data_IF_171524678576
#
_entry.id   IF_171524678576
#
_cell.length_a   1.000
_cell.length_b   1.000
_cell.length_c   1.000
_cell.angle_alpha   90.00
_cell.angle_beta   90.00
_cell.angle_gamma   90.00
#
_symmetry.space_group_name_H-M   'P 1'
#
loop_
_entity.id
_entity.type
_entity.pdbx_description
1 polymer ?
#
# COMPACT_ATOMS: atom_id res chain seq x y z
N UNK A 1 18.16 24.45 10.73
CA UNK A 1 18.40 23.75 9.79
C UNK A 1 17.63 23.26 8.85
N UNK A 2 15.73 23.80 8.69
CA UNK A 2 14.95 23.26 7.96
C UNK A 2 15.30 22.30 6.54
N UNK A 3 15.95 20.53 6.98
CA UNK A 3 15.63 20.19 5.76
C UNK A 3 14.32 19.61 5.16
N UNK A 4 14.26 20.58 3.87
CA UNK A 4 12.74 20.66 3.41
C UNK A 4 13.32 19.40 2.65
N UNK A 5 12.36 18.15 3.26
CA UNK A 5 12.77 16.61 2.68
C UNK A 5 11.26 17.12 1.38
N UNK A 6 11.97 17.49 0.68
CA UNK A 6 11.49 16.81 -0.88
C UNK A 6 11.13 15.36 -1.07
N UNK A 7 10.01 15.41 -0.08
CA UNK A 7 9.12 13.68 -0.27
C UNK A 7 9.10 14.43 -2.50
N UNK A 8 10.11 13.47 -2.79
CA UNK A 8 9.90 12.45 -3.94
C UNK A 8 8.32 12.64 -3.75
N UNK A 9 7.17 13.25 -4.79
CA UNK A 9 5.70 12.76 -5.05
C UNK A 9 5.71 11.45 -5.78
N UNK A 10 6.88 10.14 -5.89
CA UNK A 10 6.99 9.63 -6.37
C UNK A 10 8.14 8.17 -5.29
N UNK A 11 7.67 6.65 -5.70
CA UNK A 11 8.15 5.90 -5.61
C UNK A 11 9.86 5.58 -5.53
N UNK A 12 10.05 4.91 -4.55
CA UNK A 12 11.85 4.30 -4.92
C UNK A 12 11.94 3.83 -6.59
N UNK A 13 12.77 3.65 -6.91
CA UNK A 13 13.57 2.82 -8.23
C UNK A 13 12.73 1.41 -7.79
N UNK A 14 12.54 0.95 -8.60
CA UNK A 14 11.87 -0.59 -8.43
C UNK A 14 10.37 -0.90 -7.69
N UNK A 15 9.78 0.71 -6.76
CA UNK A 15 8.29 0.08 -6.38
C UNK A 15 7.41 0.65 -7.17
N UNK A 16 6.24 0.03 -7.49
CA UNK A 16 4.83 0.33 -7.81
C UNK A 16 4.07 1.52 -7.48
N UNK A 17 3.93 2.40 -7.75
CA UNK A 17 3.10 3.24 -7.52
C UNK A 17 1.53 2.82 -7.64
N UNK A 18 0.61 2.76 -6.36
CA UNK A 18 -0.73 2.99 -6.80
C UNK A 18 -1.09 3.65 -6.54
N UNK A 19 -2.28 4.29 -7.44
CA UNK A 19 -3.46 4.96 -7.37
C UNK A 19 -4.45 4.69 -6.77
N UNK A 20 -5.48 4.98 -5.89
CA UNK A 20 -6.67 4.57 -5.72
C UNK A 20 -7.43 5.81 -5.43
N UNK A 21 -6.88 7.32 -5.26
CA UNK A 21 -7.86 8.34 -5.35
C UNK A 21 -9.23 8.33 -5.41
N UNK A 22 -9.68 8.16 -6.88
CA UNK A 22 -11.10 8.39 -7.69
C UNK A 22 -11.51 7.28 -6.85
N UNK A 23 -11.11 6.12 -6.34
CA UNK A 23 -12.04 4.98 -5.34
C UNK A 23 -12.41 5.17 -3.91
N UNK A 24 -12.17 6.14 -3.55
CA UNK A 24 -11.96 6.43 -1.88
C UNK A 24 -13.33 7.58 -1.94
N UNK A 25 -14.39 7.53 -0.73
CA UNK A 25 -14.85 7.76 -0.34
C UNK A 25 -14.32 9.61 0.00
N UNK A 26 -15.20 10.49 -0.20
CA UNK A 26 -14.44 11.76 0.31
C UNK A 26 -14.87 11.48 2.23
N UNK A 27 -13.53 12.65 2.60
CA UNK A 27 -13.24 12.40 3.68
C UNK A 27 -12.75 11.04 5.09
N UNK A 28 -12.48 10.08 4.34
CA UNK A 28 -12.04 9.02 4.96
C UNK A 28 -10.75 8.87 5.49
N UNK A 29 -10.18 8.65 6.64
CA UNK A 29 -8.84 8.82 6.99
C UNK A 29 -8.05 7.88 6.85
N UNK A 30 -8.72 6.43 6.58
CA UNK A 30 -8.25 5.62 6.73
C UNK A 30 -9.15 4.59 5.91
N UNK A 31 -8.04 3.52 5.23
CA UNK A 31 -9.04 2.74 4.04
C UNK A 31 -8.24 1.15 4.79
N UNK A 32 -9.44 0.03 5.28
CA UNK A 32 -8.68 -0.88 5.40
C UNK A 32 -8.95 -1.81 4.34
N UNK A 33 -7.68 -2.63 3.85
CA UNK A 33 -7.57 -3.43 2.51
C UNK A 33 -7.01 -4.89 3.00
N UNK A 34 -7.59 -5.88 2.43
CA UNK A 34 -7.26 -7.17 2.11
C UNK A 34 -5.62 -7.44 1.28
N UNK A 35 -4.54 -7.67 1.43
CA UNK A 35 -3.36 -7.99 1.09
C UNK A 35 -3.69 -9.55 0.66
N UNK A 36 -3.74 -10.12 -0.59
CA UNK A 36 -2.77 -11.60 -0.55
C UNK A 36 -2.11 -11.92 -1.57
N UNK A 37 -0.95 -12.59 -1.03
CA UNK A 37 0.06 -12.74 -1.66
C UNK A 37 0.46 -13.90 -2.16
N UNK A 38 1.05 -14.17 -3.44
CA UNK A 38 1.62 -16.23 -3.41
C UNK A 38 3.23 -15.88 -3.92
N UNK A 39 3.79 -16.57 -3.67
CA UNK A 39 3.88 -17.37 -2.66
C UNK A 39 3.45 -17.19 -1.26
N UNK A 40 3.06 -17.71 -0.49
CA UNK A 40 2.56 -17.34 1.22
C UNK A 40 3.53 -16.68 2.60
N UNK A 41 5.19 -17.07 1.87
CA UNK A 41 6.32 -17.12 2.13
C UNK A 41 6.66 -15.31 1.27
N UNK A 42 6.38 -14.91 0.76
CA UNK A 42 6.84 -13.82 -0.05
C UNK A 42 6.19 -12.36 0.54
N UNK A 43 7.10 -11.30 0.54
CA UNK A 43 6.70 -10.57 1.61
C UNK A 43 6.73 -9.01 0.42
N UNK A 44 5.31 -8.25 0.95
CA UNK A 44 4.84 -7.31 0.54
C UNK A 44 5.08 -5.78 1.23
N UNK A 45 4.93 -5.32 0.74
CA UNK A 45 5.64 -3.74 1.77
C UNK A 45 4.29 -2.47 0.89
N UNK A 46 3.75 -1.65 1.79
CA UNK A 46 3.13 -0.12 1.08
C UNK A 46 3.35 0.26 2.15
N UNK A 47 3.61 1.66 1.81
CA UNK A 47 3.72 2.88 2.10
C UNK A 47 3.47 4.00 1.71
N UNK A 48 2.67 5.71 2.22
CA UNK A 48 2.48 6.59 1.60
C UNK A 48 3.58 7.12 0.66
N UNK A 49 2.83 7.64 -0.87
CA UNK A 49 4.03 8.42 -1.13
C UNK A 49 5.03 9.28 -0.44
N UNK A 50 6.12 9.04 -0.59
CA UNK A 50 7.15 10.28 -0.32
C UNK A 50 7.90 9.65 1.29
N UNK A 51 7.36 8.70 1.92
CA UNK A 51 7.66 8.31 3.53
C UNK A 51 7.41 7.05 2.83
N UNK A 52 8.44 6.80 3.07
CA UNK A 52 9.05 5.00 2.85
C UNK A 52 9.00 4.11 4.54
N UNK A 53 9.97 4.94 5.63
CA UNK A 53 10.04 4.95 6.91
C UNK A 53 8.85 4.36 7.33
N UNK A 54 7.39 5.08 7.28
CA UNK A 54 6.21 4.50 7.09
C UNK A 54 5.28 3.19 6.89
N UNK A 55 6.00 2.42 6.15
CA UNK A 55 6.04 1.19 5.56
C UNK A 55 5.06 -0.36 6.67
N UNK A 56 4.08 -0.60 5.95
CA UNK A 56 3.38 -1.77 6.50
C UNK A 56 3.66 -2.91 5.53
N UNK A 57 4.54 -4.24 6.44
CA UNK A 57 4.73 -5.15 6.08
C UNK A 57 3.29 -6.27 6.19
N UNK A 58 2.96 -6.86 4.78
CA UNK A 58 2.29 -8.09 4.91
C UNK A 58 3.24 -9.33 4.29
N UNK A 59 2.54 -10.80 4.59
CA UNK A 59 1.55 -10.61 5.35
C UNK A 59 1.93 -11.61 6.57
N UNK A 60 3.10 -11.96 6.63
CA UNK A 60 3.42 -12.82 8.14
C UNK A 60 3.41 -14.56 7.60
N UNK A 61 4.03 -14.64 6.53
CA UNK A 61 4.07 -16.07 6.43
C UNK A 61 2.53 -16.58 6.43
N UNK A 62 1.21 -15.94 5.69
CA UNK A 62 -0.08 -16.14 5.68
C UNK A 62 0.08 -15.70 3.89
N UNK A 63 -1.38 -16.63 3.55
CA UNK A 63 -1.61 -16.28 2.15
C UNK A 63 -2.37 -14.65 2.26
N UNK A 64 -2.68 -13.85 3.29
CA UNK A 64 -3.50 -12.96 3.19
C UNK A 64 -3.25 -12.57 4.89
N UNK A 65 -3.38 -10.94 4.54
CA UNK A 65 -3.44 -10.30 5.95
C UNK A 65 -4.17 -8.85 5.52
N UNK A 66 -4.91 -8.72 6.48
CA UNK A 66 -5.57 -6.93 6.44
C UNK A 66 -4.45 -6.11 7.05
N UNK A 67 -4.29 -4.53 5.96
CA UNK A 67 -3.62 -3.75 6.69
C UNK A 67 -4.34 -2.36 6.54
N UNK A 68 -4.40 -1.79 7.64
CA UNK A 68 -4.72 -0.27 7.65
C UNK A 68 -3.77 0.83 7.30
N UNK A 69 -3.96 1.43 6.23
CA UNK A 69 -3.69 2.48 5.24
C UNK A 69 -4.01 3.88 5.78
N UNK A 70 -3.05 4.35 5.87
CA UNK A 70 -3.90 6.01 6.24
C UNK A 70 -4.30 7.09 4.49
N UNK A 71 -5.16 7.32 4.12
CA UNK A 71 -5.52 7.53 3.12
C UNK A 71 -4.90 8.86 2.40
N UNK A 72 -4.24 9.61 3.32
CA UNK A 72 -3.55 11.27 2.71
C UNK A 72 -4.50 11.94 1.23
N UNK A 73 -3.66 11.39 0.37
CA UNK A 73 -3.89 11.87 -1.55
C UNK A 73 -3.84 10.28 -2.20
N UNK A 74 -4.14 9.62 -1.34
CA UNK A 74 -4.85 7.92 -1.99
C UNK A 74 -4.04 7.49 -2.48
N UNK A 75 -2.89 7.90 -3.09
CA UNK A 75 -2.14 6.95 -3.40
C UNK A 75 -0.59 6.37 -2.63
N UNK A 76 -0.36 5.38 -2.70
CA UNK A 76 0.84 4.15 -2.09
C UNK A 76 1.79 4.06 -3.16
N UNK A 77 2.74 3.34 -2.28
CA UNK A 77 3.74 2.61 -3.00
C UNK A 77 3.98 1.73 -2.46
N UNK A 78 4.29 0.51 -3.87
CA UNK A 78 4.68 -1.38 -2.89
C UNK A 78 5.97 -1.53 -3.39
N UNK A 79 6.07 -2.19 -2.30
CA UNK A 79 7.45 -2.75 -2.84
C UNK A 79 7.26 -4.04 -2.81
N UNK A 80 7.67 -4.98 -3.46
CA UNK A 80 8.04 -6.31 -3.51
C UNK A 80 9.33 -6.93 -3.15
N UNK A 81 9.09 -8.27 -2.07
CA UNK A 81 10.64 -9.07 -2.09
C UNK A 81 11.13 -10.13 -3.22
N UNK A 82 10.13 -10.43 -4.04
CA UNK A 82 10.35 -11.51 -4.98
C UNK A 82 9.88 -10.70 -6.58
N UNK A 83 10.49 -10.51 -7.65
CA UNK A 83 10.15 -10.05 -8.82
C UNK A 83 9.08 -10.87 -9.11
N UNK A 84 8.58 -12.25 -9.28
CA UNK A 84 7.72 -12.72 -9.71
C UNK A 84 6.46 -13.09 -8.86
N UNK A 85 6.83 -12.65 -7.41
CA UNK A 85 5.26 -13.07 -6.53
C UNK A 85 4.14 -11.95 -7.23
N UNK A 86 3.15 -12.54 -6.95
CA UNK A 86 2.10 -12.26 -7.14
C UNK A 86 1.15 -11.48 -5.80
N UNK A 87 0.04 -10.34 -6.39
CA UNK A 87 -0.25 -10.27 -5.19
C UNK A 87 -1.58 -9.44 -5.40
N UNK A 88 -2.69 -9.36 -4.51
CA UNK A 88 -3.82 -8.68 -4.85
C UNK A 88 -4.47 -7.73 -3.66
N UNK A 89 -5.00 -6.40 -3.76
CA UNK A 89 -5.15 -5.75 -2.77
C UNK A 89 -6.70 -5.69 -2.95
N UNK A 90 -7.48 -5.55 -1.79
CA UNK A 90 -8.80 -5.71 -2.06
C UNK A 90 -9.23 -4.20 -1.10
N UNK A 91 -9.89 -3.24 -1.46
CA UNK A 91 -10.52 -2.37 -0.12
C UNK A 91 -11.56 -3.31 0.46
N UNK A 92 -11.53 -2.88 1.50
CA UNK A 92 -12.50 -3.18 2.77
C UNK A 92 -13.55 -1.51 3.04
N UNK A 93 -13.38 -0.85 1.53
CA UNK A 93 -14.72 0.02 2.14
C UNK A 93 -16.13 -0.34 2.86
N UNK A 94 -16.50 -0.31 4.02
CA UNK A 94 -17.59 -0.53 4.78
C UNK A 94 -18.72 -0.87 3.35
N UNK A 95 -19.69 -1.46 3.34
CA UNK A 95 -19.63 -2.76 2.42
C UNK A 95 -19.74 -2.03 0.93
N UNK A 96 -18.78 -3.46 -0.05
CA UNK A 96 -18.97 -2.97 -1.72
C UNK A 96 -17.97 -2.85 -2.30
N UNK A 97 -17.03 -1.90 -2.08
CA UNK A 97 -15.87 -1.95 -3.11
C UNK A 97 -14.63 -2.94 -3.42
N UNK A 98 -15.39 -3.72 -4.23
CA UNK A 98 -14.11 -4.43 -4.86
C UNK A 98 -13.19 -3.65 -6.20
N UNK A 99 -12.15 -3.79 -5.89
CA UNK A 99 -10.64 -2.36 -6.85
C UNK A 99 -10.29 -3.72 -7.83
#
# INVERSE_FOLDING_TARGET
MDKLIIAALACLPNHRMVDIADKLPPHIPYVDIVVSVEPFYARFYIYPVGLPEDSQQCCGNKASSVLRLTVGNGKFCIRQSQPNMKWQVRGLATPGISL
#
